data_IF_943768143988
#
_entry.id   IF_943768143988
#
_cell.length_a   1.000
_cell.length_b   1.000
_cell.length_c   1.000
_cell.angle_alpha   90.00
_cell.angle_beta   90.00
_cell.angle_gamma   90.00
#
_symmetry.space_group_name_H-M   'P 1'
#
loop_
_entity.id
_entity.type
_entity.pdbx_description
1 polymer ?
#
# COMPACT_ATOMS: atom_id res chain seq x y z
N UNK A 1 -29.09 12.06 -67.90
CA UNK A 1 -28.31 11.15 -67.14
C UNK A 1 -27.96 11.58 -66.12
N UNK A 2 -29.24 11.10 -64.76
CA UNK A 2 -28.83 10.08 -63.76
C UNK A 2 -27.83 10.50 -62.92
N UNK A 3 -28.16 10.87 -61.48
CA UNK A 3 -28.20 10.13 -60.18
C UNK A 3 -26.95 9.88 -59.75
N UNK A 4 -26.66 10.03 -57.92
CA UNK A 4 -27.26 10.29 -57.18
C UNK A 4 -26.89 10.33 -55.94
N UNK A 5 -27.02 10.86 -55.07
CA UNK A 5 -27.51 11.22 -53.69
C UNK A 5 -26.26 10.37 -53.11
N UNK A 6 -25.68 10.48 -52.00
CA UNK A 6 -24.94 9.68 -50.73
C UNK A 6 -25.10 10.85 -49.78
N UNK A 7 -25.70 10.96 -49.05
CA UNK A 7 -25.73 11.46 -47.34
C UNK A 7 -24.51 10.56 -46.74
N UNK A 8 -23.45 11.25 -46.19
CA UNK A 8 -22.88 10.66 -45.16
C UNK A 8 -23.08 11.17 -43.80
N UNK A 9 -23.67 10.26 -42.81
CA UNK A 9 -24.70 10.29 -41.49
C UNK A 9 -22.73 10.47 -40.76
N UNK A 10 -22.48 11.63 -40.15
CA UNK A 10 -21.35 11.09 -39.32
C UNK A 10 -22.05 10.83 -37.56
N UNK A 11 -21.89 9.21 -37.53
CA UNK A 11 -22.16 8.74 -36.30
C UNK A 11 -21.45 9.38 -35.14
N UNK A 12 -22.58 9.66 -34.30
CA UNK A 12 -21.84 10.22 -33.24
C UNK A 12 -20.99 9.25 -32.78
N UNK A 13 -19.96 9.61 -32.57
CA UNK A 13 -18.71 8.71 -31.45
C UNK A 13 -18.95 8.56 -29.92
N UNK A 14 -20.59 8.25 -29.52
CA UNK A 14 -20.54 8.05 -27.83
C UNK A 14 -19.44 7.16 -27.76
N UNK A 15 -18.67 7.74 -26.94
CA UNK A 15 -17.30 7.62 -25.99
C UNK A 15 -17.83 7.01 -25.12
N UNK A 16 -17.82 5.63 -25.57
CA UNK A 16 -18.21 4.85 -24.29
C UNK A 16 -16.82 4.56 -23.03
N UNK A 17 -16.74 5.29 -22.32
CA UNK A 17 -15.89 5.21 -21.46
C UNK A 17 -15.67 3.82 -20.69
N UNK A 18 -15.18 3.00 -21.05
CA UNK A 18 -14.79 1.77 -20.61
C UNK A 18 -14.39 1.98 -19.32
N UNK A 19 -15.29 2.04 -18.47
CA UNK A 19 -14.42 2.46 -17.01
C UNK A 19 -13.73 1.07 -16.93
N UNK A 20 -12.19 1.03 -16.68
CA UNK A 20 -11.80 -0.25 -16.65
C UNK A 20 -11.62 -1.01 -15.30
N UNK A 21 -12.03 -1.76 -14.81
CA UNK A 21 -11.96 -2.05 -13.17
C UNK A 21 -10.62 -1.99 -12.77
N UNK A 22 -10.00 -1.84 -11.39
CA UNK A 22 -8.98 -2.44 -11.20
C UNK A 22 -8.56 -3.88 -10.56
N UNK A 23 -7.71 -4.52 -11.49
CA UNK A 23 -7.59 -5.48 -11.02
C UNK A 23 -6.28 -5.59 -10.17
N UNK A 24 -6.80 -6.48 -8.96
CA UNK A 24 -6.35 -6.34 -7.48
C UNK A 24 -5.25 -7.46 -7.99
N UNK A 25 -3.48 -6.94 -7.29
CA UNK A 25 -2.29 -7.42 -7.76
C UNK A 25 -2.69 -8.29 -6.85
N UNK A 26 -1.77 -10.27 -7.13
CA UNK A 26 -1.30 -11.07 -6.86
C UNK A 26 -0.72 -10.80 -5.57
N UNK A 27 0.42 -9.79 -6.11
CA UNK A 27 1.22 -9.40 -5.11
C UNK A 27 1.74 -8.07 -4.81
N UNK A 28 2.27 -7.34 -3.57
CA UNK A 28 2.96 -6.24 -3.81
C UNK A 28 3.77 -6.05 -2.91
N UNK A 29 5.23 -5.30 -3.58
CA UNK A 29 6.66 -5.28 -2.86
C UNK A 29 7.07 -6.53 -2.77
N UNK A 30 6.87 -7.52 -4.39
CA UNK A 30 7.48 -8.23 -4.33
C UNK A 30 7.32 -9.69 -3.50
N UNK A 31 6.11 -9.52 -2.77
CA UNK A 31 5.68 -10.77 -1.97
C UNK A 31 3.94 -10.73 -2.06
N UNK A 32 3.43 -11.61 -2.00
CA UNK A 32 1.82 -12.06 -2.50
C UNK A 32 1.54 -11.63 -1.72
N UNK A 33 0.18 -11.10 -1.64
CA UNK A 33 -0.48 -10.17 -0.57
C UNK A 33 -2.46 -11.10 -1.14
N UNK A 34 -2.82 -11.48 0.14
CA UNK A 34 -4.33 -11.72 -0.09
C UNK A 34 -5.28 -10.69 -0.94
N UNK A 35 -5.78 -11.24 -1.81
CA UNK A 35 -6.72 -9.87 -2.12
C UNK A 35 -7.70 -9.38 -1.46
N UNK A 36 -8.19 -10.15 -0.52
CA UNK A 36 -8.97 -9.60 1.13
C UNK A 36 -8.47 -8.37 1.82
N UNK A 37 -6.71 -8.50 1.67
CA UNK A 37 -5.94 -7.33 2.21
C UNK A 37 -6.18 -5.95 1.26
N UNK A 38 -5.51 -6.16 0.27
CA UNK A 38 -5.30 -4.73 -0.85
C UNK A 38 -6.60 -4.46 -1.12
N UNK A 39 -8.10 -5.69 -1.96
CA UNK A 39 -8.82 -4.21 -2.62
C UNK A 39 -9.02 -3.63 -1.84
N UNK A 40 -9.94 -3.64 -0.23
CA UNK A 40 -9.80 -2.84 0.56
C UNK A 40 -9.65 -1.01 0.18
N UNK A 41 -8.21 -1.03 0.07
CA UNK A 41 -7.02 0.09 -0.06
C UNK A 41 -7.36 0.90 -1.76
N UNK A 42 -8.19 -0.25 -2.40
CA UNK A 42 -7.79 0.28 -4.00
C UNK A 42 -9.24 0.67 -4.07
N UNK A 43 -9.29 1.96 -5.04
CA UNK A 43 -10.52 2.40 -5.70
C UNK A 43 -10.90 0.83 -7.20
N UNK A 44 -11.98 1.13 -7.25
CA UNK A 44 -12.71 0.30 -7.99
C UNK A 44 -12.09 -0.02 -9.73
N UNK A 45 -12.27 1.15 -9.81
CA UNK A 45 -11.59 1.41 -11.16
C UNK A 45 -10.41 1.83 -11.38
N UNK A 46 -9.64 2.07 -12.71
CA UNK A 46 -8.22 2.50 -12.85
C UNK A 46 -7.33 1.25 -13.19
N UNK A 47 -6.23 2.13 -14.40
CA UNK A 47 -5.26 0.88 -14.32
C UNK A 47 -4.65 0.72 -13.24
N UNK A 48 -3.67 -0.26 -12.61
CA UNK A 48 -2.76 -0.91 -11.63
C UNK A 48 -1.47 -0.85 -12.19
N UNK A 49 -0.69 -0.04 -11.82
CA UNK A 49 0.96 -0.34 -11.76
C UNK A 49 1.68 0.00 -10.30
N UNK A 50 2.59 -0.69 -10.37
CA UNK A 50 3.49 -0.95 -9.04
C UNK A 50 4.94 -0.91 -9.17
N UNK A 51 5.95 0.14 -8.26
CA UNK A 51 7.21 0.61 -8.77
C UNK A 51 7.97 -0.37 -7.63
N UNK A 52 8.81 -0.98 -8.08
CA UNK A 52 9.73 -1.61 -6.46
C UNK A 52 10.86 -0.76 -6.75
N UNK A 53 11.98 -0.38 -5.45
CA UNK A 53 13.59 -0.12 -5.66
C UNK A 53 13.96 -0.41 -4.12
N UNK A 54 14.76 -1.39 -4.89
CA UNK A 54 15.54 -1.73 -2.83
C UNK A 54 16.62 -0.64 -2.61
N UNK A 55 16.86 -0.59 -1.80
CA UNK A 55 18.17 0.72 -1.08
C UNK A 55 19.23 -0.09 -1.10
N UNK A 56 20.49 1.07 -1.56
CA UNK A 56 21.82 0.63 -1.76
C UNK A 56 22.41 0.73 -0.19
N UNK A 57 23.16 0.01 0.25
CA UNK A 57 23.87 0.23 1.30
C UNK A 57 23.24 -0.04 2.12
N UNK A 58 22.14 -0.59 2.78
CA UNK A 58 21.18 -1.14 3.51
C UNK A 58 20.35 -1.87 3.15
N UNK A 59 19.64 -3.37 3.66
CA UNK A 59 18.84 -4.25 3.22
C UNK A 59 17.16 -3.53 3.87
N UNK A 60 16.67 -2.88 2.62
CA UNK A 60 15.22 -2.41 2.67
C UNK A 60 14.54 -2.18 0.99
N UNK A 61 13.52 -1.49 0.94
CA UNK A 61 12.65 -0.97 -0.38
C UNK A 61 12.09 -0.51 0.02
N UNK A 62 11.74 0.67 -1.18
CA UNK A 62 10.19 1.47 -1.45
C UNK A 62 9.42 0.73 -2.30
N UNK A 63 8.26 0.81 -2.30
CA UNK A 63 7.25 0.48 -2.85
C UNK A 63 6.32 1.12 -3.39
N UNK A 64 5.63 1.33 -4.77
CA UNK A 64 4.39 2.20 -4.82
C UNK A 64 3.35 1.30 -5.35
N UNK A 65 2.36 1.52 -4.96
CA UNK A 65 1.18 0.95 -6.03
C UNK A 65 0.32 2.62 -6.17
N UNK A 66 -0.09 2.26 -7.30
CA UNK A 66 -0.71 3.22 -8.21
C UNK A 66 -2.36 3.29 -9.24
N UNK A 67 -3.47 3.83 -8.97
CA UNK A 67 -4.34 3.25 -9.31
C UNK A 67 -5.38 4.13 -10.36
N UNK A 68 -5.37 4.28 -11.99
CA UNK A 68 -5.71 5.60 -12.56
C UNK A 68 -4.71 6.54 -12.41
N UNK A 69 -3.47 5.86 -12.82
CA UNK A 69 -2.22 7.07 -12.26
C UNK A 69 -2.11 8.08 -10.76
N UNK A 70 -2.94 8.03 -9.94
CA UNK A 70 -2.74 8.38 -8.47
C UNK A 70 -2.10 6.84 -7.39
N UNK A 71 -1.30 7.48 -7.27
CA UNK A 71 -0.69 6.50 -5.36
C UNK A 71 -1.69 6.75 -4.90
N UNK A 72 -1.81 4.99 -4.07
CA UNK A 72 -3.00 4.93 -3.26
C UNK A 72 -2.10 4.10 -1.99
N UNK A 73 -0.75 3.78 -2.19
CA UNK A 73 -0.48 3.07 -1.20
C UNK A 73 1.40 3.44 -1.63
N UNK A 74 2.03 3.64 -0.83
CA UNK A 74 3.35 3.98 -0.45
C UNK A 74 3.77 3.16 0.25
N UNK A 75 5.04 2.22 0.69
CA UNK A 75 5.76 1.66 1.85
C UNK A 75 7.44 1.53 1.74
N UNK A 76 7.84 2.28 2.94
CA UNK A 76 9.31 2.38 3.26
C UNK A 76 9.75 1.29 4.08
N UNK A 77 10.82 0.64 3.44
CA UNK A 77 11.11 -0.61 4.56
C UNK A 77 12.38 -0.57 4.56
N UNK A 78 12.77 -0.62 6.01
CA UNK A 78 13.96 -0.54 6.63
C UNK A 78 14.40 -1.57 7.58
N UNK A 79 15.54 -2.79 7.24
CA UNK A 79 15.68 -3.55 8.23
C UNK A 79 16.91 -3.28 8.91
N UNK A 80 17.19 -3.15 10.65
CA UNK A 80 18.11 -2.53 11.35
C UNK A 80 19.05 -3.76 11.95
N UNK A 81 20.26 -4.12 11.71
CA UNK A 81 20.61 -5.25 12.29
C UNK A 81 21.01 -4.93 13.62
N UNK A 82 21.30 -3.94 14.31
CA UNK A 82 21.79 -3.43 15.58
C UNK A 82 20.76 -2.09 15.91
N UNK A 83 21.01 -2.10 17.34
CA UNK A 83 20.24 -0.87 17.95
C UNK A 83 21.44 0.64 17.59
N UNK A 84 21.28 1.89 17.68
CA UNK A 84 20.41 2.69 18.58
C UNK A 84 18.78 2.46 18.02
N UNK A 85 18.07 2.08 19.32
CA UNK A 85 16.68 2.31 19.28
C UNK A 85 16.07 3.52 18.54
N UNK A 86 15.41 3.60 17.66
CA UNK A 86 15.18 5.37 17.61
C UNK A 86 14.24 5.52 18.37
N UNK A 87 14.55 7.32 19.03
CA UNK A 87 14.41 7.62 19.74
C UNK A 87 12.57 7.96 19.97
N UNK A 88 11.26 7.65 20.76
CA UNK A 88 9.96 8.09 20.77
C UNK A 88 9.75 7.89 19.51
N UNK A 89 8.78 6.64 19.54
CA UNK A 89 7.77 5.93 18.23
C UNK A 89 6.62 7.45 18.11
N UNK A 90 6.45 7.56 18.94
CA UNK A 90 4.57 8.89 19.39
C UNK A 90 5.23 9.93 18.19
N UNK A 91 5.95 10.71 18.04
CA UNK A 91 6.66 11.60 17.10
C UNK A 91 6.11 11.12 15.64
N UNK A 92 6.71 10.15 15.68
CA UNK A 92 7.03 9.12 13.86
C UNK A 92 5.03 8.76 13.34
N UNK A 93 4.38 8.40 14.66
CA UNK A 93 3.10 7.80 14.50
C UNK A 93 1.75 9.56 14.40
N UNK A 94 2.27 10.66 15.02
CA UNK A 94 1.78 11.76 14.89
C UNK A 94 1.50 12.28 13.63
N UNK A 95 1.79 12.20 12.22
CA UNK A 95 1.20 12.72 11.19
C UNK A 95 0.22 12.25 10.69
N UNK A 96 -0.41 11.01 10.82
CA UNK A 96 -1.15 10.49 10.82
C UNK A 96 -2.33 10.55 11.13
N UNK A 97 -3.92 10.51 10.36
CA UNK A 97 -4.93 11.11 11.23
C UNK A 97 -5.73 9.84 11.98
N UNK A 98 -5.76 10.04 12.87
CA UNK A 98 -6.76 9.19 14.08
C UNK A 98 -5.83 7.98 14.14
N UNK A 99 -4.31 8.46 14.11
CA UNK A 99 -3.33 7.12 14.80
C UNK A 99 -2.98 7.49 16.28
N UNK A 100 -2.93 5.97 16.54
CA UNK A 100 -2.68 5.35 17.53
C UNK A 100 -2.46 4.09 17.94
N UNK A 101 -1.66 3.56 19.10
CA UNK A 101 -1.21 1.87 18.87
C UNK A 101 -1.85 1.22 18.56
N UNK A 102 -1.90 0.58 17.85
CA UNK A 102 -2.82 -0.87 17.88
C UNK A 102 -1.90 -2.07 17.88
N UNK A 103 -2.69 -3.10 18.32
CA UNK A 103 -2.50 -4.67 18.55
C UNK A 103 -2.51 -5.11 17.05
N UNK A 104 -1.28 -5.95 17.09
CA UNK A 104 -0.77 -6.59 15.41
C UNK A 104 -0.58 -8.02 15.51
N UNK A 105 -0.66 -8.55 14.73
CA UNK A 105 -0.54 -9.89 14.65
C UNK A 105 1.10 -10.93 14.71
N UNK A 106 1.58 -10.02 14.65
CA UNK A 106 2.95 -10.23 14.61
C UNK A 106 3.86 -9.39 15.99
N UNK A 107 5.19 -10.03 16.33
CA UNK A 107 6.07 -9.64 17.56
C UNK A 107 6.33 -8.27 17.03
N UNK A 108 6.41 -7.06 17.96
CA UNK A 108 6.15 -5.58 17.66
C UNK A 108 5.32 -4.72 17.85
N UNK A 109 5.17 -3.81 17.03
CA UNK A 109 4.59 -2.13 17.51
C UNK A 109 4.30 -1.86 16.45
N UNK A 110 3.04 -1.16 16.45
CA UNK A 110 2.34 -0.40 15.27
C UNK A 110 1.64 0.89 15.57
N UNK A 111 1.67 1.52 15.50
CA UNK A 111 1.12 3.51 15.64
C UNK A 111 0.44 3.01 13.81
N UNK A 112 -1.07 2.95 14.30
CA UNK A 112 -2.29 3.31 12.79
C UNK A 112 -3.08 4.12 12.66
N UNK A 113 -3.14 4.95 12.08
CA UNK A 113 -4.22 5.71 11.55
C UNK A 113 -5.59 5.40 10.53
N UNK A 114 -5.71 6.48 9.51
CA UNK A 114 -6.73 6.36 8.57
C UNK A 114 -5.98 6.70 7.43
N UNK A 115 -4.84 6.81 7.18
CA UNK A 115 -4.05 7.98 5.86
C UNK A 115 -2.40 6.59 6.35
N UNK A 116 -2.32 5.93 7.47
CA UNK A 116 -0.84 5.28 7.30
C UNK A 116 -0.70 4.76 8.27
N UNK A 117 0.23 4.36 8.39
CA UNK A 117 0.45 3.52 9.43
C UNK A 117 2.19 3.41 9.84
N UNK A 118 3.00 3.76 10.93
CA UNK A 118 4.24 3.44 11.36
C UNK A 118 4.25 1.60 12.23
N UNK A 119 5.30 0.56 11.61
CA UNK A 119 5.41 -0.64 12.29
C UNK A 119 6.71 -0.56 12.65
N UNK A 120 7.27 -1.26 13.67
CA UNK A 120 8.11 -1.63 13.93
C UNK A 120 7.85 -3.20 14.22
N UNK A 121 8.46 -4.17 13.11
CA UNK A 121 8.58 -6.02 13.71
C UNK A 121 9.61 -6.25 14.12
N UNK A 122 9.63 -6.79 15.36
CA UNK A 122 10.93 -7.50 15.87
C UNK A 122 11.59 -8.95 15.38
N UNK A 123 12.71 -8.81 14.77
CA UNK A 123 12.74 -10.17 14.29
C UNK A 123 13.39 -11.22 15.33
N UNK A 124 13.13 -12.47 14.96
CA UNK A 124 13.84 -13.79 15.25
C UNK A 124 14.86 -13.87 15.81
N UNK A 125 16.24 -12.93 15.28
CA UNK A 125 17.34 -13.37 15.56
C UNK A 125 17.95 -11.77 16.48
N UNK A 126 18.43 -12.08 17.14
CA UNK A 126 19.16 -10.86 18.21
C UNK A 126 18.44 -10.05 18.28
N UNK A 127 19.39 -8.29 18.44
CA UNK A 127 17.98 -7.31 18.43
C UNK A 127 17.45 -6.49 17.05
N UNK A 128 17.50 -7.93 15.92
CA UNK A 128 17.44 -6.77 14.83
C UNK A 128 15.86 -6.73 14.67
N UNK A 129 15.63 -5.62 13.94
CA UNK A 129 14.34 -4.90 13.58
C UNK A 129 13.76 -4.83 11.97
N UNK A 130 12.61 -4.59 11.79
CA UNK A 130 12.24 -4.21 10.70
C UNK A 130 11.60 -2.78 10.77
N UNK A 131 11.53 -1.92 10.58
CA UNK A 131 10.55 -0.76 10.45
C UNK A 131 9.99 -0.22 8.83
N UNK A 132 8.73 -0.37 8.82
CA UNK A 132 7.82 0.03 7.78
C UNK A 132 7.30 1.41 8.37
N UNK A 133 7.57 2.67 7.17
CA UNK A 133 6.67 3.51 6.95
C UNK A 133 5.40 3.55 5.86
N UNK A 134 4.73 3.39 6.01
CA UNK A 134 3.14 3.09 5.47
C UNK A 134 2.23 4.82 5.06
N UNK A 135 1.63 4.55 3.80
CA UNK A 135 1.44 5.70 3.33
C UNK A 135 0.12 5.59 2.84
N UNK A 136 -0.72 5.91 3.03
CA UNK A 136 -2.47 5.37 2.55
C UNK A 136 -2.96 6.70 1.81
N UNK A 137 -3.41 6.38 0.47
CA UNK A 137 -3.90 7.62 -0.22
C UNK A 137 -5.08 7.69 -0.84
N UNK A 138 -5.57 8.94 -1.06
CA UNK A 138 -6.81 8.97 -1.80
C UNK A 138 -8.03 8.39 -1.32
N UNK A 139 -9.10 8.38 -2.62
CA UNK A 139 -10.76 8.33 -2.09
C UNK A 139 -11.21 7.12 -1.18
N UNK A 140 -10.24 6.11 -1.24
CA UNK A 140 -10.54 4.61 -0.43
C UNK A 140 -9.87 5.35 1.26
N UNK A 141 -9.12 6.45 1.68
CA UNK A 141 -8.79 6.65 2.89
C UNK A 141 -10.12 6.89 3.60
N UNK A 142 -10.50 6.29 4.86
CA UNK A 142 -12.00 6.91 6.00
C UNK A 142 -11.25 7.44 6.51
N UNK A 143 -11.06 8.65 6.88
CA UNK A 143 -10.88 9.82 7.73
C UNK A 143 -12.33 9.58 8.99
N UNK A 144 -12.25 8.84 9.98
CA UNK A 144 -12.98 8.24 11.10
C UNK A 144 -12.04 7.54 11.93
N UNK A 145 -12.13 7.80 13.09
CA UNK A 145 -11.83 7.37 14.25
C UNK A 145 -11.56 5.34 14.46
N UNK A 146 -12.76 4.85 13.00
CA UNK A 146 -12.55 3.72 12.90
C UNK A 146 -12.07 2.98 11.44
N UNK A 147 -11.68 4.56 10.63
CA UNK A 147 -11.00 4.08 9.22
C UNK A 147 -9.75 3.69 9.17
N UNK A 148 -9.05 3.02 10.14
CA UNK A 148 -7.27 2.73 10.30
C UNK A 148 -8.10 0.92 9.99
N UNK A 149 -8.79 0.36 10.12
CA UNK A 149 -9.53 -0.80 10.18
C UNK A 149 -8.79 -1.72 8.54
N UNK A 150 -9.26 -0.90 7.95
CA UNK A 150 -9.02 -1.30 6.04
C UNK A 150 -7.29 -1.44 6.47
N UNK A 151 -6.35 -0.62 6.88
CA UNK A 151 -5.01 -0.92 6.84
C UNK A 151 -4.49 -1.39 7.75
N UNK A 152 -5.19 -1.48 9.01
CA UNK A 152 -4.70 -2.55 9.78
C UNK A 152 -4.60 -3.75 9.31
N UNK A 153 -5.88 -4.57 8.42
CA UNK A 153 -5.78 -5.75 7.72
C UNK A 153 -4.75 -6.02 6.77
N UNK A 154 -4.31 -4.69 6.19
CA UNK A 154 -3.61 -4.95 5.49
C UNK A 154 -1.84 -5.18 5.57
N UNK A 155 -1.94 -4.31 7.31
CA UNK A 155 -0.60 -4.32 8.10
C UNK A 155 -0.41 -5.72 8.90
N UNK A 156 -1.17 -6.50 9.13
CA UNK A 156 -1.31 -7.47 9.73
C UNK A 156 -1.07 -8.71 8.52
N UNK A 157 -1.54 -8.52 7.56
CA UNK A 157 -1.35 -9.88 6.72
C UNK A 157 0.33 -8.77 5.45
N UNK A 158 0.45 -8.10 5.50
CA UNK A 158 1.78 -7.74 4.72
C UNK A 158 2.98 -8.01 5.54
N UNK A 159 2.98 -7.30 6.81
CA UNK A 159 4.20 -6.76 7.13
C UNK A 159 4.67 -8.35 7.52
N UNK A 160 4.27 -9.69 8.22
CA UNK A 160 4.77 -10.98 8.42
C UNK A 160 5.42 -11.90 7.14
N UNK A 161 5.12 -11.33 5.62
CA UNK A 161 5.14 -11.66 4.39
C UNK A 161 6.49 -11.17 4.16
N UNK A 162 6.92 -9.70 4.59
CA UNK A 162 7.90 -8.89 4.10
C UNK A 162 9.01 -9.08 5.22
N UNK A 163 8.71 -9.45 5.94
CA UNK A 163 9.80 -10.00 7.06
C UNK A 163 10.37 -11.30 7.08
N UNK A 164 9.84 -12.32 6.08
CA UNK A 164 10.49 -13.14 6.25
C UNK A 164 10.94 -13.26 4.94
N UNK A 165 10.61 -12.16 3.52
CA UNK A 165 11.29 -11.90 2.65
C UNK A 165 13.17 -11.39 3.09
N UNK A 166 12.87 -10.06 3.73
CA UNK A 166 14.26 -9.87 4.72
C UNK A 166 14.77 -10.80 5.78
N UNK A 167 14.53 -12.48 5.82
CA UNK A 167 15.10 -13.50 6.66
C UNK A 167 15.38 -12.32 8.22
N UNK A 168 14.03 -11.61 8.40
CA UNK A 168 13.69 -11.09 9.84
C UNK A 168 12.98 -11.90 10.62
N UNK A 169 12.37 -12.81 9.97
CA UNK A 169 11.92 -14.13 10.77
C UNK A 169 11.78 -15.06 10.31
N UNK A 170 11.54 -16.70 10.70
CA UNK A 170 11.45 -17.85 9.98
C UNK A 170 9.94 -18.23 9.19
#
# INVERSE_FOLDING_TARGET
MAALWCTAAMGALAGCSTSTHATVPADFCKVPVPKAALSPLMPHNGSVKQTYYAFEGQPGAGCTLSVGGHKVLYIDIQRYDRAPDPADWKPKATPHKYAAERAVSFPGHAAIGSDGAVVRATCTSGNAYMVFGIYFFGDRVEHTPTGYKKLQRFVNDFVPRETKKFHCTD
#
